data_IF_840899059201
#
_entry.id   IF_840899059201
#
_cell.length_a   1.000
_cell.length_b   1.000
_cell.length_c   1.000
_cell.angle_alpha   90.00
_cell.angle_beta   90.00
_cell.angle_gamma   90.00
#
_symmetry.space_group_name_H-M   'P 1'
#
loop_
_entity.id
_entity.type
_entity.pdbx_description
1 polymer ?
#
# COMPACT_ATOMS: atom_id res chain seq x y z
N UNK A 1 -36.62 34.43 3.26
CA UNK A 1 -35.85 34.09 2.01
C UNK A 1 -34.01 34.31 2.38
N UNK A 2 -33.75 35.30 3.37
CA UNK A 2 -32.23 35.12 3.67
C UNK A 2 -31.76 34.29 5.14
N UNK A 3 -32.89 33.76 5.67
CA UNK A 3 -32.27 32.70 6.46
C UNK A 3 -32.49 30.91 5.82
N UNK A 4 -32.84 30.94 5.25
CA UNK A 4 -32.69 29.22 4.60
C UNK A 4 -31.47 29.52 3.94
N UNK A 5 -30.80 30.68 3.28
CA UNK A 5 -29.39 30.46 2.47
C UNK A 5 -28.07 30.48 3.33
N UNK A 6 -28.39 31.41 4.77
CA UNK A 6 -27.46 31.25 5.61
C UNK A 6 -27.53 29.34 6.95
N UNK A 7 -28.25 28.80 6.53
CA UNK A 7 -28.39 27.17 6.99
C UNK A 7 -27.50 26.65 6.32
N UNK A 8 -28.17 26.76 4.56
CA UNK A 8 -27.34 25.99 3.92
C UNK A 8 -25.96 25.76 4.01
N UNK A 9 -25.71 27.26 4.08
CA UNK A 9 -24.15 28.08 4.12
C UNK A 9 -23.05 26.81 5.56
N UNK A 10 -23.97 27.19 6.67
CA UNK A 10 -23.21 26.42 7.88
C UNK A 10 -23.61 24.57 7.44
N UNK A 11 -24.20 24.38 6.82
CA UNK A 11 -24.68 22.98 7.12
C UNK A 11 -23.63 22.26 5.57
N UNK A 12 -23.06 23.28 4.63
CA UNK A 12 -22.52 22.74 3.55
C UNK A 12 -20.83 22.75 3.85
N UNK A 13 -20.82 24.03 5.24
CA UNK A 13 -19.29 24.19 5.90
C UNK A 13 -18.94 23.01 7.05
N UNK A 14 -20.49 22.66 7.65
CA UNK A 14 -20.12 21.42 8.47
C UNK A 14 -19.59 19.98 7.83
N UNK A 15 -20.38 19.81 7.03
CA UNK A 15 -19.98 19.14 5.61
C UNK A 15 -18.47 18.54 5.30
N UNK A 16 -18.04 19.75 4.62
CA UNK A 16 -16.79 19.73 4.53
C UNK A 16 -16.03 19.34 5.67
N UNK A 17 -16.33 19.49 7.00
CA UNK A 17 -14.97 20.05 8.09
C UNK A 17 -15.32 18.14 8.35
N UNK A 18 -16.49 17.80 8.27
CA UNK A 18 -16.56 16.51 8.43
C UNK A 18 -16.32 15.37 7.46
N UNK A 19 -15.93 15.65 6.09
CA UNK A 19 -15.47 15.15 5.10
C UNK A 19 -13.99 14.94 5.50
N UNK A 20 -13.00 16.06 5.73
CA UNK A 20 -11.94 15.85 6.22
C UNK A 20 -11.16 15.57 7.29
N UNK A 21 -12.42 15.56 7.88
CA UNK A 21 -12.04 14.32 9.33
C UNK A 21 -11.81 12.79 9.22
N UNK A 22 -12.90 12.92 7.91
CA UNK A 22 -13.18 11.09 7.53
C UNK A 22 -11.69 10.65 6.69
N UNK A 23 -11.54 11.47 5.80
CA UNK A 23 -10.68 11.30 4.97
C UNK A 23 -8.98 11.44 5.84
N UNK A 24 -8.95 11.47 6.85
CA UNK A 24 -7.42 10.95 7.70
C UNK A 24 -7.29 9.40 8.00
N UNK A 25 -6.71 9.18 6.85
CA UNK A 25 -6.12 7.62 7.05
C UNK A 25 -5.68 7.63 8.09
N UNK A 26 -5.72 6.52 8.96
CA UNK A 26 -5.05 6.11 9.98
C UNK A 26 -4.22 5.61 9.42
N UNK A 27 -2.84 6.38 9.59
CA UNK A 27 -1.35 5.99 9.44
C UNK A 27 -0.99 4.26 10.15
N UNK A 28 -1.71 3.58 10.60
CA UNK A 28 -1.45 2.48 11.40
C UNK A 28 -0.03 1.83 10.70
N UNK A 29 0.83 1.32 11.29
CA UNK A 29 1.80 0.41 11.53
C UNK A 29 1.09 -0.42 10.36
N UNK A 30 1.82 -0.85 9.40
CA UNK A 30 1.48 -2.08 8.46
C UNK A 30 2.30 -3.01 9.17
N UNK A 31 2.06 -4.12 9.74
CA UNK A 31 2.48 -5.51 9.52
C UNK A 31 2.49 -6.28 8.23
N UNK A 32 3.49 -6.73 7.38
CA UNK A 32 3.12 -7.23 6.58
C UNK A 32 4.72 -8.24 6.16
N UNK A 33 4.53 -9.14 4.93
CA UNK A 33 5.74 -10.24 5.03
C UNK A 33 5.92 -9.60 3.43
N UNK A 34 7.17 -10.14 2.99
CA UNK A 34 8.07 -9.93 1.81
C UNK A 34 6.91 -11.68 1.25
N UNK A 35 6.64 -11.42 0.01
CA UNK A 35 6.84 -12.96 -0.68
C UNK A 35 7.62 -13.15 -1.76
N UNK A 36 9.15 -13.09 -1.02
CA UNK A 36 10.29 -13.25 -1.79
C UNK A 36 10.04 -14.92 -2.34
N UNK A 37 11.16 -15.13 -4.10
CA UNK A 37 10.73 -16.05 -4.36
C UNK A 37 9.58 -16.34 -4.85
N UNK A 38 8.59 -15.15 -5.23
CA UNK A 38 7.12 -15.76 -6.23
C UNK A 38 7.37 -15.74 -7.68
N UNK A 39 8.06 -13.89 -7.85
CA UNK A 39 7.97 -13.36 -8.89
C UNK A 39 9.58 -13.53 -9.95
N UNK A 40 10.42 -13.65 -9.12
CA UNK A 40 11.50 -13.61 -9.10
C UNK A 40 12.20 -14.48 -7.96
N UNK A 41 13.02 -15.96 -8.56
CA UNK A 41 13.20 -16.88 -7.70
C UNK A 41 14.93 -16.45 -7.01
N UNK A 42 15.24 -15.94 -5.93
CA UNK A 42 16.31 -15.90 -5.82
C UNK A 42 17.17 -17.10 -5.15
N UNK A 43 18.51 -17.20 -5.05
CA UNK A 43 19.14 -18.02 -5.15
C UNK A 43 19.30 -18.14 -3.20
N UNK A 44 19.64 -17.56 -2.28
CA UNK A 44 19.05 -18.11 -1.30
C UNK A 44 17.95 -18.23 -0.38
N UNK A 45 17.02 -18.07 -1.23
CA UNK A 45 15.72 -18.20 -0.28
C UNK A 45 15.68 -19.73 -0.71
N UNK A 46 16.14 -20.41 -1.75
CA UNK A 46 15.71 -21.94 -2.13
C UNK A 46 16.89 -22.39 -2.71
N UNK A 47 18.04 -22.55 -2.27
CA UNK A 47 19.24 -23.09 -3.15
C UNK A 47 19.17 -23.94 -3.99
N UNK A 48 18.28 -25.38 -3.15
CA UNK A 48 18.46 -26.56 -3.91
C UNK A 48 17.33 -26.65 -5.28
N UNK A 49 16.86 -25.13 -5.70
CA UNK A 49 16.36 -25.62 -6.21
C UNK A 49 17.12 -25.31 -8.31
N UNK A 50 17.92 -24.94 -7.87
CA UNK A 50 19.35 -24.67 -8.66
C UNK A 50 20.30 -25.29 -8.80
N UNK A 51 20.37 -26.69 -8.08
CA UNK A 51 21.56 -27.39 -7.84
C UNK A 51 21.88 -28.35 -9.67
N UNK A 52 20.89 -28.12 -10.31
CA UNK A 52 21.05 -28.76 -11.66
C UNK A 52 20.63 -27.78 -12.88
N UNK A 53 20.61 -26.34 -12.19
CA UNK A 53 20.45 -25.62 -13.96
C UNK A 53 21.81 -25.24 -14.34
N UNK A 54 22.23 -25.80 -15.40
CA UNK A 54 23.34 -25.25 -15.88
C UNK A 54 23.34 -23.74 -16.19
N UNK A 55 22.55 -22.87 -16.32
CA UNK A 55 22.22 -21.26 -17.01
C UNK A 55 21.94 -20.79 -15.66
N UNK A 56 22.86 -19.56 -14.88
CA UNK A 56 22.63 -18.76 -13.90
C UNK A 56 22.35 -17.34 -14.47
N UNK A 57 21.32 -17.06 -15.41
CA UNK A 57 21.33 -15.77 -16.15
C UNK A 57 19.57 -15.68 -15.51
N UNK A 58 18.90 -16.64 -14.90
CA UNK A 58 17.60 -15.72 -13.84
C UNK A 58 18.14 -15.97 -12.68
N UNK A 59 19.20 -15.94 -11.90
CA UNK A 59 19.83 -16.13 -10.77
C UNK A 59 20.09 -14.64 -10.39
N UNK A 60 19.20 -13.59 -9.93
CA UNK A 60 19.71 -12.76 -9.23
C UNK A 60 20.54 -12.84 -7.87
N UNK A 61 21.79 -13.44 -8.01
CA UNK A 61 22.52 -13.22 -6.71
C UNK A 61 23.43 -12.06 -6.90
N UNK A 62 22.78 -10.92 -6.13
CA UNK A 62 23.79 -9.34 -6.14
C UNK A 62 24.27 -9.72 -4.61
N UNK A 63 25.55 -10.16 -4.66
CA UNK A 63 26.72 -9.64 -3.28
C UNK A 63 28.47 -9.24 -4.81
#
# INVERSE_FOLDING_TARGET
MRSHLSHCFWLLVALCFLYRRAAADPRLPVRAVNLGGWLVTEGWILPSLFDGIPNKDLLVINV
#
